data_IF_237462374566
#
_entry.id   IF_237462374566
#
_cell.length_a   1.000
_cell.length_b   1.000
_cell.length_c   1.000
_cell.angle_alpha   90.00
_cell.angle_beta   90.00
_cell.angle_gamma   90.00
#
_symmetry.space_group_name_H-M   'P 1'
#
loop_
_entity.id
_entity.type
_entity.pdbx_description
1 polymer ?
#
# COMPACT_ATOMS: atom_id res chain seq x y z
N UNK A 1 -25.98 -39.09 7.16
CA UNK A 1 -26.87 -37.77 7.25
C UNK A 1 -25.40 -36.55 7.74
N UNK A 2 -25.41 -35.43 7.02
CA UNK A 2 -24.34 -34.73 7.12
C UNK A 2 -23.50 -33.68 8.25
N UNK A 3 -22.50 -33.52 8.06
CA UNK A 3 -22.17 -32.11 9.51
C UNK A 3 -22.71 -31.05 9.05
N UNK A 4 -23.17 -30.18 9.59
CA UNK A 4 -23.11 -28.77 9.72
C UNK A 4 -22.73 -28.25 10.93
N UNK A 5 -21.26 -27.62 10.43
CA UNK A 5 -20.56 -27.22 11.77
C UNK A 5 -19.33 -26.84 11.30
N UNK A 6 -19.04 -25.99 10.62
CA UNK A 6 -17.91 -25.52 10.02
C UNK A 6 -17.88 -24.13 9.87
N UNK A 7 -18.10 -23.01 10.61
CA UNK A 7 -18.00 -21.58 10.29
C UNK A 7 -17.06 -21.29 9.41
N UNK A 8 -16.83 -21.25 8.31
CA UNK A 8 -16.06 -21.11 7.32
C UNK A 8 -15.59 -19.50 7.92
N UNK A 9 -14.53 -19.31 8.49
CA UNK A 9 -14.14 -17.98 8.72
C UNK A 9 -13.66 -17.24 7.42
N UNK A 10 -14.55 -16.17 6.92
CA UNK A 10 -14.85 -15.50 5.48
C UNK A 10 -13.49 -14.55 5.89
N UNK A 11 -12.21 -15.40 5.49
CA UNK A 11 -11.52 -14.54 5.06
C UNK A 11 -11.54 -14.18 3.43
N UNK A 12 -11.98 -12.95 3.07
CA UNK A 12 -11.93 -12.86 1.59
C UNK A 12 -11.08 -13.45 1.06
N UNK A 13 -11.73 -14.57 -0.15
CA UNK A 13 -10.78 -15.43 -0.91
C UNK A 13 -9.91 -14.60 -2.20
N UNK A 14 -8.87 -14.91 -2.16
CA UNK A 14 -7.56 -14.79 -3.31
C UNK A 14 -8.45 -14.78 -4.73
N UNK A 15 -9.34 -15.74 -4.69
CA UNK A 15 -10.16 -16.02 -5.58
C UNK A 15 -11.15 -15.38 -6.18
N UNK A 16 -12.00 -14.64 -5.32
CA UNK A 16 -12.81 -13.92 -5.71
C UNK A 16 -12.02 -12.38 -6.18
N UNK A 17 -11.08 -12.04 -5.25
CA UNK A 17 -10.88 -10.41 -5.89
C UNK A 17 -9.91 -11.04 -7.76
N UNK A 18 -9.04 -11.96 -7.63
CA UNK A 18 -8.64 -12.80 -8.99
C UNK A 18 -10.38 -12.51 -10.12
N UNK A 19 -11.02 -13.02 -9.49
CA UNK A 19 -12.30 -13.41 -10.61
C UNK A 19 -13.08 -11.64 -10.98
N UNK A 20 -13.04 -10.71 -10.09
CA UNK A 20 -13.68 -9.31 -9.88
C UNK A 20 -12.28 -8.55 -10.72
N UNK A 21 -11.13 -8.48 -10.46
CA UNK A 21 -9.98 -7.97 -11.37
C UNK A 21 -9.75 -8.39 -12.87
N UNK A 22 -10.41 -9.55 -13.15
CA UNK A 22 -10.28 -10.15 -14.16
C UNK A 22 -8.36 -10.94 -14.19
N UNK A 23 -7.60 -10.66 -13.16
CA UNK A 23 -6.38 -10.58 -13.06
C UNK A 23 -5.97 -12.26 -12.25
N UNK A 24 -5.19 -13.04 -13.05
CA UNK A 24 -4.61 -14.25 -12.52
C UNK A 24 -4.16 -14.55 -10.77
N UNK A 25 -4.67 -15.28 -10.46
CA UNK A 25 -4.86 -15.90 -8.83
C UNK A 25 -3.45 -15.55 -8.35
N UNK A 26 -2.20 -16.30 -9.07
CA UNK A 26 -0.98 -16.22 -8.65
C UNK A 26 -0.51 -14.74 -8.50
N UNK A 27 -0.58 -13.79 -9.56
CA UNK A 27 -0.62 -12.27 -9.16
C UNK A 27 -0.98 -11.61 -8.31
N UNK A 28 -2.65 -11.80 -8.64
CA UNK A 28 -3.04 -11.50 -7.03
C UNK A 28 -2.85 -12.12 -5.33
N UNK A 29 -2.00 -13.37 -5.87
CA UNK A 29 -1.42 -13.54 -4.07
C UNK A 29 -0.21 -13.03 -4.07
N UNK A 30 0.40 -12.89 -5.15
CA UNK A 30 1.96 -12.35 -5.07
C UNK A 30 1.57 -10.92 -4.37
N UNK A 31 1.13 -10.18 -5.38
CA UNK A 31 0.59 -8.77 -4.81
C UNK A 31 0.02 -8.39 -3.47
N UNK A 32 -0.50 -9.74 -3.12
CA UNK A 32 -0.97 -9.28 -1.35
C UNK A 32 0.01 -10.06 -0.37
N UNK A 33 1.13 -10.75 -0.81
CA UNK A 33 1.80 -11.30 0.23
C UNK A 33 2.75 -10.69 -0.03
N UNK A 34 3.19 -9.70 -0.99
CA UNK A 34 4.24 -9.05 -0.89
C UNK A 34 5.60 -9.78 -1.16
N UNK A 35 5.34 -10.95 -2.24
CA UNK A 35 6.85 -11.87 -2.89
C UNK A 35 7.23 -11.24 -3.35
N UNK A 36 9.00 -10.97 -3.01
CA UNK A 36 9.90 -10.36 -3.86
C UNK A 36 9.97 -10.78 -4.72
N UNK A 37 10.78 -9.99 -6.00
CA UNK A 37 10.64 -9.96 -7.39
C UNK A 37 9.20 -10.19 -8.28
N UNK A 38 8.24 -10.15 -7.77
CA UNK A 38 7.03 -9.72 -8.85
C UNK A 38 7.11 -7.51 -9.23
N UNK A 39 7.15 -7.80 -10.36
CA UNK A 39 7.31 -6.86 -11.09
C UNK A 39 5.50 -6.82 -11.59
N UNK A 40 4.64 -6.32 -10.67
CA UNK A 40 3.45 -5.83 -11.36
C UNK A 40 3.48 -4.73 -11.44
N UNK A 41 2.66 -4.33 -12.25
CA UNK A 41 2.70 -2.40 -12.56
C UNK A 41 1.61 -1.52 -11.37
N UNK A 42 1.99 -0.13 -11.15
CA UNK A 42 1.24 -0.17 -9.84
C UNK A 42 -0.11 0.48 -10.42
N UNK A 43 -0.50 0.17 -11.76
CA UNK A 43 -2.06 0.36 -12.07
C UNK A 43 -2.84 -1.02 -11.61
N UNK A 44 -1.73 -2.29 -11.53
CA UNK A 44 -2.96 -3.78 -11.41
C UNK A 44 -2.76 -3.81 -9.86
N UNK A 45 -1.48 -3.24 -9.18
CA UNK A 45 -1.70 -3.22 -7.70
C UNK A 45 -2.80 -2.19 -7.55
N UNK A 46 -2.91 -1.20 -7.71
CA UNK A 46 -3.77 -0.36 -6.93
C UNK A 46 -5.27 -0.72 -7.25
N UNK A 47 -5.37 -1.94 -8.60
CA UNK A 47 -6.83 -2.62 -9.09
C UNK A 47 -7.15 -3.55 -7.75
N UNK A 48 -5.86 -4.54 -7.35
CA UNK A 48 -6.37 -5.42 -6.99
C UNK A 48 -6.35 -4.92 -5.41
N UNK A 49 -5.66 -3.93 -4.79
CA UNK A 49 -5.84 -3.35 -3.27
C UNK A 49 -7.58 -2.66 -3.54
N UNK A 50 -7.79 -1.83 -4.42
CA UNK A 50 -9.05 -1.30 -4.30
C UNK A 50 -10.09 -2.49 -4.22
N UNK A 51 -10.01 -3.73 -5.25
CA UNK A 51 -11.03 -4.52 -5.03
C UNK A 51 -10.79 -5.72 -4.16
N UNK A 52 -9.95 -6.19 -3.42
CA UNK A 52 -9.85 -6.34 -2.01
C UNK A 52 -10.36 -5.46 -1.15
N UNK A 53 -9.89 -4.31 -0.79
CA UNK A 53 -10.36 -3.21 0.08
C UNK A 53 -12.26 -3.60 0.14
N UNK A 54 -12.82 -3.16 -1.22
CA UNK A 54 -14.30 -3.52 -1.27
C UNK A 54 -14.71 -5.09 -1.05
N UNK A 55 -13.80 -5.84 -1.23
CA UNK A 55 -14.64 -7.22 -0.78
C UNK A 55 -14.20 -8.13 0.56
N UNK A 56 -13.65 -6.68 1.57
CA UNK A 56 -13.56 -6.74 2.96
C UNK A 56 -12.06 -7.25 3.14
N UNK A 57 -11.24 -7.57 2.43
CA UNK A 57 -10.37 -8.36 2.51
C UNK A 57 -8.96 -7.49 3.78
N UNK A 58 -8.86 -8.37 4.97
CA UNK A 58 -8.14 -8.19 6.02
C UNK A 58 -6.79 -7.56 5.91
N UNK A 59 -6.61 -6.62 5.48
CA UNK A 59 -5.00 -6.08 5.24
C UNK A 59 -4.19 -5.81 6.80
N UNK A 60 -4.77 -5.85 7.97
CA UNK A 60 -4.11 -5.92 9.23
C UNK A 60 -2.73 -6.36 9.04
N UNK A 61 -3.11 -7.79 8.89
CA UNK A 61 -2.03 -8.98 9.08
C UNK A 61 -0.66 -8.56 7.50
N UNK A 62 -1.35 -8.01 6.77
CA UNK A 62 -0.26 -7.89 5.68
C UNK A 62 0.88 -6.36 5.95
N UNK A 63 2.02 -7.23 5.65
CA UNK A 63 2.92 -5.75 5.69
C UNK A 63 2.77 -4.59 4.93
N UNK A 64 2.12 -4.41 4.09
CA UNK A 64 1.08 -3.73 3.05
C UNK A 64 0.29 -2.78 3.89
N UNK A 65 -0.23 -4.02 4.74
CA UNK A 65 -1.31 -3.11 5.70
C UNK A 65 -0.49 -2.17 6.59
N UNK A 66 0.05 -2.30 7.10
CA UNK A 66 0.97 -1.67 8.13
C UNK A 66 1.86 -0.24 7.73
N UNK A 67 2.63 -0.57 6.14
CA UNK A 67 2.53 0.35 5.81
C UNK A 67 1.68 1.75 5.10
N UNK A 68 0.11 1.21 4.59
CA UNK A 68 -0.37 1.63 4.38
C UNK A 68 -1.20 2.92 5.48
N UNK A 69 -1.14 2.21 6.64
CA UNK A 69 -1.39 3.13 7.94
C UNK A 69 -0.44 3.97 8.12
N UNK A 70 1.03 3.78 8.12
CA UNK A 70 1.70 5.19 8.19
C UNK A 70 1.71 6.11 6.90
N UNK A 71 1.48 6.06 5.66
CA UNK A 71 1.23 6.66 5.17
C UNK A 71 -0.25 7.83 5.00
N UNK A 72 -0.85 6.76 5.41
CA UNK A 72 -2.23 7.46 5.37
C UNK A 72 -1.88 8.90 6.99
N UNK A 73 -1.29 8.18 8.10
CA UNK A 73 -0.76 9.01 9.17
C UNK A 73 0.33 10.29 8.74
N UNK A 74 0.84 9.79 7.85
CA UNK A 74 1.69 11.14 7.25
C UNK A 74 0.81 12.14 6.53
N UNK A 75 0.00 11.26 5.33
CA UNK A 75 -1.31 12.16 4.39
C UNK A 75 -2.07 13.08 5.60
N UNK A 76 -2.31 12.50 6.73
CA UNK A 76 -3.37 13.61 7.30
C UNK A 76 -2.66 14.57 8.60
N UNK A 77 -1.34 14.01 8.70
CA UNK A 77 -0.52 15.31 9.41
C UNK A 77 -0.03 16.32 8.42
N UNK A 78 0.02 16.45 6.86
CA UNK A 78 0.48 16.98 6.28
C UNK A 78 -1.09 17.91 5.76
N UNK A 79 -1.95 17.26 5.89
CA UNK A 79 -3.37 18.15 5.92
C UNK A 79 -3.53 18.89 6.77
N UNK A 80 -3.22 18.26 8.25
CA UNK A 80 -3.02 18.92 9.29
C UNK A 80 -2.76 20.31 9.55
N UNK A 81 -1.27 20.00 8.60
CA UNK A 81 -0.12 21.41 8.63
C UNK A 81 -0.49 22.14 7.88
N UNK A 82 -1.40 21.80 6.94
CA UNK A 82 -2.07 23.02 5.61
C UNK A 82 -2.98 23.64 6.25
N UNK A 83 -4.04 23.14 6.85
CA UNK A 83 -5.28 23.49 7.15
C UNK A 83 -4.66 24.67 8.79
N UNK A 84 -3.78 24.36 9.64
CA UNK A 84 -3.23 25.51 9.89
C UNK A 84 -2.51 26.29 9.69
N UNK A 85 -2.17 26.62 8.46
CA UNK A 85 -1.62 27.93 7.66
C UNK A 85 -2.63 28.38 6.77
N UNK A 86 -3.59 29.05 6.75
CA UNK A 86 -4.21 29.66 6.00
C UNK A 86 -4.31 30.62 5.31
N UNK A 87 -3.01 31.22 5.49
CA UNK A 87 -1.84 32.25 4.78
C UNK A 87 -1.72 31.38 3.35
N UNK A 88 -1.17 30.02 3.52
CA UNK A 88 -0.79 29.87 2.60
C UNK A 88 -1.22 29.85 1.37
N UNK A 89 -0.61 30.23 -0.07
CA UNK A 89 -1.03 29.96 -0.88
C UNK A 89 -0.30 28.81 -1.96
N UNK A 90 -1.16 28.33 -2.71
CA UNK A 90 -0.87 27.23 -3.82
C UNK A 90 1.01 26.99 -3.56
N UNK A 91 1.79 28.13 -3.46
CA UNK A 91 3.08 28.19 -3.94
C UNK A 91 3.94 27.99 -2.41
N UNK A 92 3.42 28.07 -2.04
CA UNK A 92 3.81 27.65 -0.47
C UNK A 92 3.62 26.04 0.16
N UNK A 93 2.57 25.72 0.05
CA UNK A 93 1.79 24.74 0.16
C UNK A 93 2.44 23.40 -1.05
N UNK A 94 2.54 23.85 -2.34
CA UNK A 94 3.74 23.01 -3.25
C UNK A 94 5.53 22.61 -2.75
N UNK A 95 5.50 23.80 -2.51
CA UNK A 95 7.19 23.61 -1.69
C UNK A 95 7.25 23.15 -0.10
N UNK A 96 6.55 23.10 0.26
CA UNK A 96 6.34 22.44 1.65
C UNK A 96 6.60 20.24 1.62
N UNK A 97 5.23 20.40 0.45
CA UNK A 97 4.91 19.38 -0.35
C UNK A 97 6.37 18.73 -0.86
N UNK A 98 7.34 19.10 -1.30
CA UNK A 98 8.27 19.04 -1.71
C UNK A 98 9.61 18.94 -1.26
N UNK A 99 9.76 19.33 -0.28
CA UNK A 99 10.83 19.39 0.95
C UNK A 99 10.27 18.19 1.68
N UNK A 100 8.76 17.54 1.95
CA UNK A 100 8.69 16.57 2.91
C UNK A 100 8.75 15.47 1.87
N UNK A 101 8.57 15.58 0.68
CA UNK A 101 9.31 14.05 -0.21
C UNK A 101 10.43 14.25 -0.61
N UNK A 102 11.70 15.66 -0.47
CA UNK A 102 12.72 15.46 -0.18
C UNK A 102 13.54 14.75 0.57
N UNK A 103 12.97 15.34 2.51
CA UNK A 103 13.58 14.49 3.70
C UNK A 103 13.12 13.14 3.29
N UNK A 104 11.99 12.95 3.09
CA UNK A 104 11.92 10.85 2.84
C UNK A 104 12.72 10.41 2.39
N UNK A 105 13.19 10.82 0.73
CA UNK A 105 13.94 10.68 -0.18
C UNK A 105 15.40 10.43 0.26
N UNK A 106 15.67 11.67 1.04
CA UNK A 106 17.25 11.56 1.96
C UNK A 106 17.70 10.29 2.72
N UNK A 107 16.27 10.28 3.67
CA UNK A 107 16.16 8.65 4.88
C UNK A 107 16.50 8.04 3.93
N UNK A 108 15.37 7.74 2.95
CA UNK A 108 15.73 6.34 2.12
C UNK A 108 17.08 6.19 1.68
N UNK A 109 17.79 7.35 0.88
CA UNK A 109 19.35 7.11 0.43
C UNK A 109 20.06 6.41 1.55
N UNK A 110 20.45 7.69 2.64
CA UNK A 110 20.97 6.97 4.00
C UNK A 110 20.63 5.52 4.50
N UNK A 111 19.10 4.76 4.50
CA UNK A 111 19.02 4.16 5.10
C UNK A 111 19.53 2.71 4.11
N UNK A 112 19.54 3.55 2.95
CA UNK A 112 19.95 1.94 1.43
C UNK A 112 21.35 2.21 1.23
N UNK A 113 22.23 2.96 1.76
CA UNK A 113 23.36 3.50 1.27
C UNK A 113 24.64 1.89 1.06
N UNK A 114 24.24 1.24 1.80
CA UNK A 114 25.16 0.09 1.95
C UNK A 114 25.13 -1.29 1.26
N UNK A 115 23.82 -1.75 0.42
CA UNK A 115 23.96 -2.97 0.02
C UNK A 115 23.74 -2.88 -1.46
N UNK A 116 23.89 -1.89 -2.24
CA UNK A 116 23.67 -1.87 -3.95
C UNK A 116 24.70 -1.89 -4.76
N UNK A 117 25.93 -1.04 -3.92
CA UNK A 117 27.16 -0.38 -4.81
C UNK A 117 28.58 -1.73 -5.57
N UNK A 118 27.90 -2.87 -4.96
CA UNK A 118 29.12 -3.91 -5.17
C UNK A 118 28.48 -5.17 -5.85
N UNK A 119 28.07 -5.10 -6.99
CA UNK A 119 28.09 -6.35 -7.80
C UNK A 119 28.84 -6.27 -9.50
N UNK A 120 29.54 -7.00 -9.53
CA UNK A 120 30.59 -6.30 -11.23
C UNK A 120 29.55 -6.25 -12.32
#
# INVERSE_FOLDING_TARGET
MPRQGERVVKGTDIAAIARETGIERAVVRSVLKEVAGVKVSRTTQDKIFRTARRLGYDFKKLKIGKRMVVVRETMEGLVLHIERHPAWGRDEILHHLRESVSLVNRVQKRAFTEEFDDAP
#
